data_IF_564647336314
#
_entry.id   IF_564647336314
#
_cell.length_a   1.000
_cell.length_b   1.000
_cell.length_c   1.000
_cell.angle_alpha   90.00
_cell.angle_beta   90.00
_cell.angle_gamma   90.00
#
_symmetry.space_group_name_H-M   'P 1'
#
loop_
_entity.id
_entity.type
_entity.pdbx_description
1 polymer ?
#
# COMPACT_ATOMS: atom_id res chain seq x y z
N UNK A 1 10.40 -25.63 39.18
CA UNK A 1 9.47 -26.08 38.46
C UNK A 1 8.43 -25.16 37.05
N UNK A 2 9.39 -24.57 35.79
CA UNK A 2 9.06 -24.02 34.88
C UNK A 2 8.16 -23.35 34.93
N UNK A 3 7.60 -22.07 34.94
CA UNK A 3 6.73 -21.32 34.18
C UNK A 3 6.82 -21.52 32.87
N UNK A 4 6.14 -22.61 32.25
CA UNK A 4 6.03 -22.93 30.93
C UNK A 4 4.97 -21.83 30.47
N UNK A 5 5.65 -20.10 30.13
CA UNK A 5 4.33 -18.99 29.89
C UNK A 5 3.95 -19.56 28.39
N UNK A 6 3.10 -20.39 27.83
CA UNK A 6 1.71 -19.66 27.36
C UNK A 6 2.53 -18.83 25.78
N UNK A 7 2.72 -19.42 25.04
CA UNK A 7 2.89 -19.23 23.76
C UNK A 7 1.64 -20.01 23.26
N UNK A 8 0.81 -20.09 23.36
CA UNK A 8 -0.71 -20.46 22.64
C UNK A 8 -1.24 -19.55 21.68
N UNK A 9 -0.45 -19.07 20.62
CA UNK A 9 -1.16 -17.84 19.89
C UNK A 9 -2.29 -18.48 19.01
N UNK A 10 -2.97 -17.72 19.62
CA UNK A 10 -5.00 -17.50 19.19
C UNK A 10 -4.44 -17.44 17.37
N UNK A 11 -3.83 -18.46 17.00
CA UNK A 11 -4.06 -18.13 14.76
C UNK A 11 -5.72 -17.46 14.86
N UNK A 12 -5.40 -16.32 14.51
CA UNK A 12 -6.35 -15.83 13.89
C UNK A 12 -6.46 -16.68 12.75
N UNK A 13 -7.61 -16.47 12.06
CA UNK A 13 -8.39 -16.57 10.69
C UNK A 13 -6.96 -16.37 9.75
N UNK A 14 -7.04 -14.87 10.00
CA UNK A 14 -6.41 -14.47 8.82
C UNK A 14 -4.73 -14.32 8.62
N UNK A 15 -4.60 -14.44 10.09
CA UNK A 15 -2.95 -15.53 9.98
C UNK A 15 -2.88 -16.81 9.29
N UNK A 16 -3.68 -17.43 9.65
CA UNK A 16 -3.66 -18.81 8.22
C UNK A 16 -3.56 -18.66 7.28
N UNK A 17 -4.49 -17.97 6.73
CA UNK A 17 -4.90 -17.60 5.54
C UNK A 17 -3.35 -16.78 4.59
N UNK A 18 -2.63 -15.65 5.28
CA UNK A 18 -1.01 -15.13 4.93
C UNK A 18 -0.17 -16.42 5.03
N UNK A 19 -0.01 -17.05 5.86
CA UNK A 19 0.53 -17.76 5.84
C UNK A 19 0.91 -19.28 5.22
N UNK A 20 -0.42 -19.69 4.73
CA UNK A 20 -0.76 -20.43 3.22
C UNK A 20 -0.65 -19.80 2.19
N UNK A 21 -0.76 -18.07 1.96
CA UNK A 21 -0.07 -17.20 0.78
C UNK A 21 0.90 -17.04 0.51
N UNK A 22 2.55 -17.86 0.29
CA UNK A 22 3.28 -17.75 0.84
C UNK A 22 3.87 -17.09 -1.57
N UNK A 23 4.60 -16.10 -1.31
CA UNK A 23 5.37 -16.14 -2.71
C UNK A 23 6.32 -16.84 -3.09
N UNK A 24 6.62 -17.37 -4.08
CA UNK A 24 7.18 -18.26 -4.79
C UNK A 24 8.69 -17.98 -4.09
N UNK A 25 9.25 -18.79 -3.54
CA UNK A 25 10.95 -18.53 -2.69
C UNK A 25 11.43 -19.36 -4.02
N UNK A 26 13.35 -19.00 -3.57
CA UNK A 26 14.24 -19.48 -4.43
C UNK A 26 14.81 -18.49 -5.24
N UNK A 27 15.49 -18.99 -6.36
CA UNK A 27 16.13 -17.85 -7.72
C UNK A 27 15.09 -17.56 -8.93
N UNK A 28 15.11 -16.84 -9.10
CA UNK A 28 14.46 -16.39 -10.33
C UNK A 28 14.86 -17.54 -11.34
N UNK A 29 14.54 -17.55 -12.64
CA UNK A 29 12.31 -17.83 -12.84
C UNK A 29 11.64 -18.07 -12.53
N UNK A 30 12.57 -19.55 -11.69
CA UNK A 30 11.69 -20.66 -10.85
C UNK A 30 11.11 -20.18 -9.20
N UNK A 31 11.73 -19.08 -8.89
CA UNK A 31 11.37 -18.56 -7.36
C UNK A 31 11.33 -16.51 -7.71
N UNK A 32 10.46 -15.61 -6.36
CA UNK A 32 10.63 -14.40 -6.45
C UNK A 32 11.99 -13.83 -6.64
N UNK A 33 12.97 -14.52 -6.19
CA UNK A 33 14.40 -14.04 -5.31
C UNK A 33 15.50 -13.57 -6.92
N UNK A 34 15.71 -12.05 -6.72
CA UNK A 34 16.69 -11.82 -7.94
C UNK A 34 18.36 -11.37 -6.92
N UNK A 35 19.34 -12.25 -7.87
CA UNK A 35 20.17 -11.96 -7.46
C UNK A 35 21.41 -10.65 -8.24
N UNK A 36 21.93 -9.85 -7.40
CA UNK A 36 22.53 -8.41 -7.80
C UNK A 36 24.01 -9.48 -8.75
N UNK A 37 23.87 -10.44 -9.00
CA UNK A 37 25.12 -10.62 -9.76
C UNK A 37 24.56 -10.83 -11.32
N UNK A 38 22.84 -11.13 -11.21
CA UNK A 38 22.16 -11.75 -12.56
C UNK A 38 21.30 -10.45 -12.57
N UNK A 39 21.10 -9.42 -12.03
CA UNK A 39 20.22 -8.29 -12.33
C UNK A 39 20.83 -8.02 -13.59
N UNK A 40 20.18 -7.25 -14.48
CA UNK A 40 20.12 -6.31 -15.76
C UNK A 40 19.67 -4.67 -15.35
N UNK A 41 20.10 -4.14 -16.03
CA UNK A 41 19.52 -2.68 -16.47
C UNK A 41 17.96 -2.75 -16.80
N UNK A 42 17.60 -3.21 -17.36
CA UNK A 42 15.95 -3.69 -17.06
C UNK A 42 15.45 -3.67 -15.98
N UNK A 43 15.75 -4.11 -15.17
CA UNK A 43 15.44 -4.56 -14.13
C UNK A 43 15.02 -3.21 -13.60
N UNK A 44 15.43 -1.95 -13.59
CA UNK A 44 15.13 -1.14 -12.56
C UNK A 44 13.93 -0.10 -13.86
N UNK A 45 13.55 -0.64 -15.19
CA UNK A 45 12.50 0.19 -16.11
C UNK A 45 11.38 0.04 -15.13
N UNK A 46 10.58 1.41 -15.42
CA UNK A 46 9.36 1.27 -14.20
C UNK A 46 8.25 0.77 -14.47
N UNK A 47 8.56 0.30 -15.70
CA UNK A 47 7.29 -1.02 -16.67
C UNK A 47 7.80 -2.09 -16.09
N UNK A 48 9.19 -2.53 -16.05
CA UNK A 48 9.22 -3.75 -15.81
C UNK A 48 8.89 -3.89 -14.22
N UNK A 49 9.60 -2.32 -13.71
CA UNK A 49 9.05 -2.57 -11.95
C UNK A 49 7.28 -2.93 -11.40
N UNK A 50 6.72 -2.17 -12.02
CA UNK A 50 5.30 -1.94 -12.06
C UNK A 50 4.49 -3.67 -12.23
N UNK A 51 5.10 -4.43 -13.53
CA UNK A 51 4.58 -5.80 -13.56
C UNK A 51 5.37 -6.20 -12.57
N UNK A 52 6.15 -6.47 -11.85
CA UNK A 52 7.02 -7.24 -10.91
C UNK A 52 5.96 -7.02 -9.22
N UNK A 53 5.52 -5.52 -9.20
CA UNK A 53 4.68 -5.47 -8.04
C UNK A 53 3.57 -5.60 -8.42
N UNK A 54 3.19 -5.52 -9.37
CA UNK A 54 1.29 -6.20 -9.49
C UNK A 54 1.56 -7.62 -9.72
N UNK A 55 2.43 -8.39 -10.81
CA UNK A 55 2.37 -9.99 -10.07
C UNK A 55 2.51 -10.71 -8.46
N UNK A 56 3.04 -9.63 -7.87
CA UNK A 56 3.62 -9.57 -6.33
C UNK A 56 2.29 -9.19 -5.36
N UNK A 57 1.33 -8.31 -5.84
CA UNK A 57 0.34 -8.45 -5.41
C UNK A 57 -0.96 -8.73 -5.57
N UNK A 58 -1.24 -9.14 -6.74
CA UNK A 58 -2.32 -9.80 -7.07
C UNK A 58 -2.41 -11.00 -7.31
N UNK A 59 -0.78 -12.53 -7.93
CA UNK A 59 -0.58 -13.24 -8.04
C UNK A 59 -0.30 -14.12 -6.46
N UNK A 60 0.89 -13.32 -6.20
CA UNK A 60 1.57 -13.92 -4.87
C UNK A 60 0.68 -14.07 -3.62
N UNK A 61 0.40 -12.75 -3.49
CA UNK A 61 -0.13 -12.09 -2.04
C UNK A 61 -1.37 -11.23 -1.80
N UNK A 62 -2.35 -11.90 -2.54
CA UNK A 62 -3.46 -11.15 -2.81
C UNK A 62 -4.56 -10.95 -1.86
N UNK A 63 -4.51 -12.05 -0.83
CA UNK A 63 -5.07 -11.36 0.48
C UNK A 63 -3.82 -10.59 1.86
N UNK A 64 -3.24 -10.99 1.85
CA UNK A 64 -2.10 -9.69 2.36
C UNK A 64 -2.25 -8.52 2.35
N UNK A 65 -2.01 -7.93 0.88
CA UNK A 65 -1.97 -6.39 -0.12
C UNK A 65 -3.51 -6.17 0.10
N UNK A 66 -4.77 -7.12 0.20
CA UNK A 66 -5.94 -6.25 0.48
C UNK A 66 -5.98 -5.88 1.76
N UNK A 67 -5.50 -7.25 2.98
CA UNK A 67 -5.52 -7.14 4.30
C UNK A 67 -5.17 -5.36 4.94
N UNK A 68 -4.10 -5.26 4.18
CA UNK A 68 -3.10 -3.98 4.21
C UNK A 68 -3.58 -2.84 4.23
N UNK A 69 -4.02 -2.80 2.74
CA UNK A 69 -4.68 -1.63 2.29
C UNK A 69 -5.90 -0.82 2.99
N UNK A 70 -6.70 -2.01 3.34
CA UNK A 70 -7.69 -2.01 4.31
C UNK A 70 -7.55 -1.63 5.20
N UNK A 71 -6.64 -2.17 6.05
CA UNK A 71 -6.60 -1.50 7.10
C UNK A 71 -5.85 0.09 7.44
N UNK A 72 -5.17 0.55 6.67
CA UNK A 72 -4.74 1.97 6.34
C UNK A 72 -5.85 2.69 5.69
N UNK A 73 -6.89 2.22 4.69
CA UNK A 73 -8.21 2.74 4.04
C UNK A 73 -9.02 3.46 5.08
N UNK A 74 -9.43 2.38 6.04
CA UNK A 74 -10.04 2.63 7.11
C UNK A 74 -10.11 4.47 7.95
N UNK A 75 -9.07 5.23 7.60
CA UNK A 75 -8.79 6.61 8.38
C UNK A 75 -9.21 7.41 7.23
N UNK A 76 -9.97 6.61 5.94
CA UNK A 76 -10.57 7.73 4.82
C UNK A 76 -12.37 7.76 4.82
N UNK A 77 -13.03 6.87 5.75
CA UNK A 77 -14.19 7.00 5.34
C UNK A 77 -14.47 8.17 6.46
N UNK A 78 -15.17 9.32 6.19
CA UNK A 78 -15.40 10.02 7.08
C UNK A 78 -16.26 9.81 8.14
N UNK A 79 -16.46 10.02 9.52
CA UNK A 79 -17.98 9.80 10.47
C UNK A 79 -18.85 10.21 9.54
N UNK A 80 -19.90 9.08 9.15
CA UNK A 80 -21.42 9.27 9.08
C UNK A 80 -22.08 11.09 9.31
N UNK A 81 -22.01 11.83 8.13
CA UNK A 81 -22.27 13.55 8.27
C UNK A 81 -23.65 13.39 8.70
N UNK A 82 -24.05 13.82 9.89
CA UNK A 82 -25.30 13.89 10.37
C UNK A 82 -25.74 15.30 9.57
N UNK A 83 -27.16 15.14 9.17
CA UNK A 83 -27.82 16.03 8.07
C UNK A 83 -27.82 17.01 8.06
N UNK A 84 -27.25 18.19 9.05
CA UNK A 84 -28.13 19.32 9.57
C UNK A 84 -27.35 20.18 8.98
N UNK A 85 -25.97 20.23 8.45
CA UNK A 85 -25.15 21.78 8.34
C UNK A 85 -25.12 21.65 6.75
N UNK A 86 -26.33 21.98 6.23
CA UNK A 86 -26.58 22.76 5.14
C UNK A 86 -26.73 24.28 5.22
N UNK A 87 -25.52 25.10 5.29
CA UNK A 87 -25.27 26.59 5.16
C UNK A 87 -24.94 26.82 3.97
N UNK A 88 -26.34 27.16 3.29
CA UNK A 88 -26.22 27.77 2.16
C UNK A 88 -25.02 29.24 1.78
N UNK A 89 -24.29 29.16 0.97
CA UNK A 89 -23.66 30.29 0.77
C UNK A 89 -23.44 30.37 -0.91
N UNK A 90 -23.80 31.49 -1.14
CA UNK A 90 -23.93 32.09 -2.62
C UNK A 90 -22.56 31.86 -3.57
N UNK A 91 -23.61 32.18 -5.13
CA UNK A 91 -22.77 32.27 -5.90
C UNK A 91 -21.87 33.62 -5.85
N UNK A 92 -20.59 33.58 -6.64
CA UNK A 92 -19.84 34.76 -7.09
C UNK A 92 -18.57 34.48 -7.85
N UNK A 93 -18.33 35.44 -9.55
CA UNK A 93 -17.71 34.64 -10.82
C UNK A 93 -16.30 34.21 -10.68
N UNK A 94 -16.06 33.66 -11.23
CA UNK A 94 -14.05 33.10 -12.21
C UNK A 94 -13.61 34.27 -12.33
N UNK A 95 -12.23 34.59 -12.17
CA UNK A 95 -11.39 35.29 -13.04
C UNK A 95 -9.84 34.81 -12.95
N UNK A 96 -8.96 34.93 -13.52
CA UNK A 96 -7.65 34.53 -13.69
C UNK A 96 -6.43 34.74 -13.25
N UNK A 97 -5.58 34.01 -12.67
CA UNK A 97 -4.45 34.62 -13.19
C UNK A 97 -2.97 33.21 -12.78
N UNK A 98 -1.97 33.28 -13.77
CA UNK A 98 -1.05 32.20 -13.66
C UNK A 98 0.01 32.80 -12.56
N UNK A 99 0.65 32.46 -11.78
CA UNK A 99 1.97 32.74 -11.17
C UNK A 99 2.73 31.21 -11.11
N UNK A 100 3.62 31.03 -11.38
CA UNK A 100 4.65 29.89 -10.30
C UNK A 100 5.33 30.53 -9.21
N UNK A 101 5.29 29.62 -8.22
CA UNK A 101 5.99 29.06 -6.91
C UNK A 101 6.03 28.24 -6.23
N UNK A 102 6.81 26.77 -7.06
CA UNK A 102 6.35 25.55 -5.96
C UNK A 102 6.68 25.73 -4.12
N UNK A 103 6.16 26.12 -3.43
CA UNK A 103 6.44 26.37 -2.33
C UNK A 103 5.54 24.89 -1.71
N UNK A 104 6.37 24.18 -1.05
CA UNK A 104 5.82 22.96 -0.62
C UNK A 104 4.96 23.01 0.60
N UNK A 105 3.83 23.25 -0.01
CA UNK A 105 2.17 23.55 0.83
C UNK A 105 2.55 22.22 2.03
N UNK A 106 2.75 23.03 3.41
CA UNK A 106 2.71 22.30 4.93
C UNK A 106 1.59 21.81 5.37
N UNK A 107 0.21 22.73 4.16
CA UNK A 107 -1.23 22.00 4.91
C UNK A 107 -1.26 21.79 3.64
N UNK A 108 -1.35 20.12 3.54
CA UNK A 108 -2.39 19.63 2.28
C UNK A 108 -3.47 19.62 2.26
N UNK A 109 -4.20 19.86 2.03
CA UNK A 109 -5.64 20.01 1.17
C UNK A 109 -5.79 20.81 0.23
N UNK A 110 -4.63 20.74 -0.92
CA UNK A 110 -5.13 20.89 -2.40
C UNK A 110 -5.48 19.88 -2.62
N UNK A 111 -6.16 19.54 -4.22
CA UNK A 111 -7.18 18.91 -4.77
C UNK A 111 -6.30 17.70 -5.05
N UNK A 112 -5.13 17.56 -5.39
CA UNK A 112 -4.33 16.50 -5.17
C UNK A 112 -3.82 15.54 -3.95
N UNK A 113 -4.51 16.05 -2.87
CA UNK A 113 -4.64 15.53 -1.31
C UNK A 113 -4.80 13.77 -1.18
N UNK A 114 -5.80 13.71 -1.94
CA UNK A 114 -6.85 12.24 -2.01
C UNK A 114 -5.57 11.45 -2.53
N UNK A 115 -5.48 11.84 -3.87
CA UNK A 115 -5.01 10.85 -5.20
C UNK A 115 -3.33 10.47 -4.24
N UNK A 116 -2.64 11.49 -4.08
CA UNK A 116 -1.93 11.15 -2.90
C UNK A 116 -1.46 10.34 -1.84
N UNK A 117 -2.53 10.48 -0.69
CA UNK A 117 -2.63 9.72 -0.06
C UNK A 117 -3.60 8.29 -0.02
N UNK A 118 -3.68 7.94 -1.34
CA UNK A 118 -3.95 6.86 -1.99
C UNK A 118 -2.92 5.95 -2.82
N UNK A 119 -2.11 6.87 -3.37
CA UNK A 119 -0.77 6.34 -3.64
C UNK A 119 0.03 5.77 -2.55
N UNK A 120 -0.24 6.49 -1.69
CA UNK A 120 0.99 6.12 -0.52
C UNK A 120 0.59 5.14 0.33
N UNK A 121 -0.98 4.68 0.53
CA UNK A 121 -1.67 3.60 0.73
C UNK A 121 -0.82 2.50 0.01
N UNK A 122 -1.23 2.46 -1.70
CA UNK A 122 -0.94 1.43 -2.35
C UNK A 122 0.59 1.13 -2.32
N UNK A 123 1.31 2.05 -2.26
CA UNK A 123 2.66 1.80 -2.47
C UNK A 123 3.61 1.23 -0.58
N UNK A 124 2.84 1.27 0.05
CA UNK A 124 3.46 1.20 1.24
C UNK A 124 2.66 -0.37 1.61
N UNK A 125 1.68 -0.71 0.47
CA UNK A 125 1.23 -1.92 1.11
C UNK A 125 1.84 -2.96 -0.15
N UNK A 126 2.44 -2.65 -1.11
CA UNK A 126 3.60 -3.01 -1.96
C UNK A 126 4.84 -3.44 -1.61
N UNK A 127 4.79 -2.70 -0.61
CA UNK A 127 6.42 -2.80 0.10
C UNK A 127 6.13 -3.69 1.04
N UNK A 128 5.55 -3.57 2.31
CA UNK A 128 4.99 -4.78 3.26
C UNK A 128 5.16 -6.19 2.40
N UNK A 129 4.46 -5.82 1.09
CA UNK A 129 4.40 -7.40 0.74
C UNK A 129 5.30 -7.81 0.37
N UNK A 130 6.81 -7.03 -0.72
CA UNK A 130 8.11 -7.28 -0.52
C UNK A 130 9.16 -7.17 0.69
N UNK A 131 8.62 -7.26 1.80
CA UNK A 131 9.29 -7.63 2.77
C UNK A 131 9.17 -8.88 3.39
N UNK A 132 7.36 -8.86 3.21
CA UNK A 132 7.37 -10.41 3.42
C UNK A 132 7.77 -11.28 2.77
N UNK A 133 7.88 -10.71 1.22
CA UNK A 133 8.23 -12.20 0.51
C UNK A 133 9.87 -12.21 0.51
N UNK A 134 10.53 -11.43 0.21
CA UNK A 134 12.18 -11.35 0.58
C UNK A 134 12.71 -11.93 1.72
N UNK A 135 11.79 -11.75 3.36
CA UNK A 135 11.84 -12.52 4.32
C UNK A 135 11.76 -14.51 4.02
N UNK A 136 10.89 -14.58 2.64
CA UNK A 136 10.39 -15.89 2.80
C UNK A 136 11.26 -16.40 2.23
N UNK A 137 12.48 -15.62 1.52
CA UNK A 137 13.73 -16.52 0.63
C UNK A 137 14.78 -16.90 1.55
#
# INVERSE_FOLDING_TARGET
MAAAVERRYWSTPASIIVQNKNPPTGYFPKGGYYSSEKIRANFFDSNAKGLRDQELVEQHMPFLFKLVTNKMCLDLTPPPMDPSDRLDDEDVPLENSDADEHKPDLSGDGPNALPDRQQRVITTGKTICAMVAYLAN
#
